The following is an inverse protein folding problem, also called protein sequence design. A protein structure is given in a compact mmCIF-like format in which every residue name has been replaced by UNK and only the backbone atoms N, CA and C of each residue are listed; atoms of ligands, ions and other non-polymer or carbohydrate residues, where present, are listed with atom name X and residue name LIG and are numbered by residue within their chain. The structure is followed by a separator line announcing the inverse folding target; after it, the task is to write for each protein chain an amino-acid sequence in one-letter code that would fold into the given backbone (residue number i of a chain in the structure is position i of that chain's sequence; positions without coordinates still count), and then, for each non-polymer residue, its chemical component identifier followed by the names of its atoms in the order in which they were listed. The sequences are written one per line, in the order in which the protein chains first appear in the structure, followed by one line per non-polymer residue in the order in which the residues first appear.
data_IF_552819474370
#
_entry.id   IF_552819474370
#
_cell.length_a   1.000
_cell.length_b   1.000
_cell.length_c   1.000
_cell.angle_alpha   90.00
_cell.angle_beta   90.00
_cell.angle_gamma   90.00
#
_symmetry.space_group_name_H-M   'P 1'
#
loop_
_entity.id
_entity.type
_entity.pdbx_description
1 polymer ?
#
# COMPACT_ATOMS: atom_id res chain seq x y z
N UNK A 1 5.83 -3.14 4.35
CA UNK A 1 6.29 -2.24 2.91
C UNK A 1 7.72 -2.75 3.45
N UNK A 2 8.49 -1.88 4.27
CA UNK A 2 10.29 -2.26 4.19
C UNK A 2 10.74 -3.51 3.57
N UNK A 3 9.94 -4.72 3.81
CA UNK A 3 11.12 -5.96 3.76
C UNK A 3 10.66 -6.37 2.27
N UNK A 4 9.45 -5.90 1.64
CA UNK A 4 8.77 -6.16 0.35
C UNK A 4 10.15 -5.37 -0.36
N UNK A 5 10.38 -4.10 -0.11
CA UNK A 5 11.25 -2.94 -0.55
C UNK A 5 12.58 -3.32 -0.68
N UNK A 6 13.16 -4.18 0.53
CA UNK A 6 14.76 -5.10 0.46
C UNK A 6 14.49 -6.08 -0.21
N UNK A 7 13.20 -6.74 -0.36
CA UNK A 7 13.02 -7.76 -1.66
C UNK A 7 12.94 -7.29 -3.07
N UNK A 8 13.13 -6.55 -3.00
CA UNK A 8 12.96 -5.73 -4.44
C UNK A 8 11.74 -5.61 -5.34
N UNK A 9 10.81 -5.41 -4.59
CA UNK A 9 9.54 -4.96 -4.96
C UNK A 9 9.15 -3.74 -4.82
N UNK A 10 9.08 -2.53 -6.17
CA UNK A 10 7.85 -1.33 -5.79
C UNK A 10 7.20 -1.27 -4.93
N UNK A 11 6.96 -0.57 -3.84
CA UNK A 11 6.24 -0.21 -3.02
C UNK A 11 5.42 0.81 -2.92
N UNK A 12 4.56 0.93 -2.96
CA UNK A 12 3.43 2.24 -2.73
C UNK A 12 3.04 2.20 -1.02
N UNK A 13 3.17 3.43 -0.13
CA UNK A 13 2.29 3.05 1.23
C UNK A 13 1.56 4.35 1.22
N UNK A 14 0.26 3.77 1.75
CA UNK A 14 -0.90 5.18 1.55
C UNK A 14 -0.96 4.78 2.97
N UNK A 15 -1.57 5.93 3.95
CA UNK A 15 -2.37 6.34 4.88
C UNK A 15 -2.82 7.19 4.71
N UNK A 16 -3.99 7.99 5.46
CA UNK A 16 -4.87 9.47 5.34
C UNK A 16 -4.69 9.99 6.21
N UNK A 17 -3.49 9.71 7.02
CA UNK A 17 -2.98 10.44 8.81
C UNK A 17 -1.18 10.82 8.02
N UNK A 18 -1.49 11.90 7.45
CA UNK A 18 0.10 12.11 7.01
C UNK A 18 1.08 12.00 8.43
N UNK A 19 0.69 12.18 10.07
CA UNK A 19 1.94 12.14 10.72
C UNK A 19 2.11 10.64 10.42
N UNK A 20 1.55 9.81 10.16
CA UNK A 20 1.99 8.01 10.18
C UNK A 20 3.03 7.90 8.92
N UNK A 21 2.73 8.74 7.42
CA UNK A 21 3.50 8.85 6.34
C UNK A 21 5.03 9.82 6.67
N UNK A 22 4.96 10.63 7.77
CA UNK A 22 6.13 10.99 8.33
C UNK A 22 6.87 10.44 9.07
N UNK A 23 6.53 9.57 9.62
CA UNK A 23 7.17 8.43 10.75
C UNK A 23 7.46 7.27 9.68
N UNK A 24 6.34 7.38 8.55
CA UNK A 24 6.88 5.86 7.69
C UNK A 24 8.35 6.10 6.70
N UNK A 25 8.46 7.76 6.35
CA UNK A 25 9.44 8.38 5.92
C UNK A 25 10.85 7.84 6.29
N UNK A 26 10.58 8.83 7.60
CA UNK A 26 11.34 8.50 8.65
C UNK A 26 12.59 7.50 8.88
N UNK A 27 11.59 5.97 8.46
CA UNK A 27 12.11 4.83 8.38
C UNK A 27 12.44 3.98 7.73
N UNK A 28 12.15 5.16 6.49
CA UNK A 28 12.87 4.39 4.74
C UNK A 28 13.67 4.72 4.14
N UNK A 29 14.94 4.12 4.09
CA UNK A 29 16.05 4.75 3.16
C UNK A 29 15.93 4.24 2.11
N UNK A 30 15.35 3.77 1.64
CA UNK A 30 15.04 2.85 -0.10
C UNK A 30 14.30 3.77 -1.12
N UNK A 31 14.82 3.56 -1.88
CA UNK A 31 14.42 4.01 -3.68
C UNK A 31 13.07 3.97 -3.81
N UNK A 32 13.00 2.58 -3.92
CA UNK A 32 12.00 1.98 -4.20
C UNK A 32 10.51 1.96 -3.68
N UNK A 33 10.22 3.02 -2.55
CA UNK A 33 9.34 3.16 -1.58
C UNK A 33 9.20 4.51 -1.84
N UNK A 34 7.60 4.17 -2.36
CA UNK A 34 6.35 5.76 -2.31
C UNK A 34 5.33 5.89 -1.71
N UNK A 35 5.42 7.17 -0.57
CA UNK A 35 4.27 7.12 0.21
C UNK A 35 3.35 8.20 -0.19
N UNK A 36 2.35 8.04 -0.30
CA UNK A 36 0.93 9.08 -0.77
C UNK A 36 -0.08 8.60 0.16
N UNK A 37 -0.32 9.81 0.22
CA UNK A 37 -1.48 10.58 1.78
C UNK A 37 -2.82 10.51 0.90
N UNK A 38 -3.56 9.49 1.08
CA UNK A 38 -4.85 9.12 0.73
C UNK A 38 -5.48 7.84 1.27
N UNK A 39 -7.00 8.52 1.09
CA UNK A 39 -7.79 7.44 1.93
C UNK A 39 -8.23 6.20 1.49
N UNK A 40 -7.95 5.40 2.03
CA UNK A 40 -8.41 3.99 1.07
C UNK A 40 -9.69 3.65 0.69
N UNK A 41 -10.59 4.32 1.43
CA UNK A 41 -12.21 4.62 1.02
C UNK A 41 -12.12 5.07 -0.48
N UNK A 42 -11.53 5.90 -0.87
CA UNK A 42 -11.63 6.97 -1.53
C UNK A 42 -9.88 6.88 -2.69
N UNK A 43 -9.83 6.16 -3.04
CA UNK A 43 -8.16 5.82 -3.83
C UNK A 43 -8.24 6.49 -5.29
N UNK A 44 -6.87 7.15 -5.36
CA UNK A 44 -6.82 7.64 -6.61
C UNK A 44 -5.57 7.69 -7.29
N UNK A 45 -5.10 6.34 -8.00
CA UNK A 45 -3.91 5.63 -7.57
C UNK A 45 -3.00 6.31 -9.28
N UNK A 46 -3.86 6.77 -10.78
CA UNK A 46 -3.57 6.50 -11.46
C UNK A 46 -2.77 5.42 -12.34
N UNK A 47 -2.33 4.38 -11.45
CA UNK A 47 -1.49 3.27 -11.67
C UNK A 47 -2.89 2.11 -11.19
N UNK A 48 -1.99 0.43 -11.62
CA UNK A 48 -2.27 -0.64 -11.39
C UNK A 48 -1.43 -1.17 -10.67
N UNK A 49 -1.55 -2.08 -9.47
CA UNK A 49 -0.78 -3.18 -8.50
C UNK A 49 -0.75 -4.24 -8.77
N UNK A 50 0.08 -5.05 -8.78
CA UNK A 50 -0.04 -6.38 -8.94
C UNK A 50 -0.52 -7.35 -7.58
N UNK A 51 -0.40 -6.65 -6.54
CA UNK A 51 -0.51 -7.04 -5.51
C UNK A 51 -0.92 -5.50 -4.17
N UNK A 52 -1.72 -5.89 -3.59
CA UNK A 52 -2.30 -5.08 -2.79
C UNK A 52 -2.66 -5.62 -1.33
N UNK A 53 -1.97 -5.16 -0.22
CA UNK A 53 -1.62 -5.84 0.87
C UNK A 53 -2.28 -4.72 2.35
N UNK A 54 -3.13 -5.11 2.97
CA UNK A 54 -3.79 -4.57 4.01
C UNK A 54 -3.48 -5.47 5.29
N UNK A 55 -2.50 -4.23 6.04
CA UNK A 55 -2.09 -5.16 7.44
C UNK A 55 -2.98 -4.69 8.68
N UNK A 56 -3.52 -5.53 9.58
CA UNK A 56 -3.55 -4.66 11.32
C UNK A 56 -5.39 -4.40 11.41
N UNK A 57 -5.31 -3.18 11.25
CA UNK A 57 -6.46 -2.56 11.81
C UNK A 57 -6.82 -1.52 10.17
N UNK A 58 -6.67 -1.92 9.26
CA UNK A 58 -7.29 -1.33 8.05
C UNK A 58 -8.59 -2.00 8.02
N UNK A 59 -8.80 -2.84 8.29
CA UNK A 59 -10.00 -3.76 8.18
C UNK A 59 -11.14 -3.61 9.09
N UNK A 60 -10.72 -3.10 10.10
CA UNK A 60 -11.49 -2.70 11.12
C UNK A 60 -12.32 -1.37 10.56
N UNK A 61 -11.49 -0.39 9.82
CA UNK A 61 -12.26 0.76 9.35
C UNK A 61 -13.12 0.78 8.01
N UNK A 62 -13.07 -0.55 7.40
CA UNK A 62 -14.11 -0.34 5.72
C UNK A 62 -14.70 -2.43 6.27
N UNK A 63 -15.39 -2.19 5.83
CA UNK A 63 -16.05 -3.58 5.72
C UNK A 63 -15.54 -4.55 4.45
N UNK A 64 -15.27 -5.86 5.08
CA UNK A 64 -14.24 -6.57 4.21
C UNK A 64 -14.63 -6.13 2.82
N UNK A 65 -15.82 -6.71 2.35
CA UNK A 65 -16.97 -6.25 1.30
C UNK A 65 -16.39 -5.12 -0.26
N UNK A 66 -16.46 -4.43 0.85
CA UNK A 66 -16.08 -3.02 -0.03
C UNK A 66 -14.64 -2.83 -0.59
N UNK A 67 -14.04 -3.57 0.39
CA UNK A 67 -12.28 -3.22 0.10
C UNK A 67 -12.20 -4.42 -0.91
N UNK A 68 -12.84 -5.83 -1.16
CA UNK A 68 -12.89 -6.37 -2.26
C UNK A 68 -13.29 -5.96 -3.15
N UNK A 69 -14.53 -4.93 -3.57
CA UNK A 69 -14.87 -4.51 -4.33
C UNK A 69 -14.02 -3.91 -5.02
N UNK A 70 -12.95 -3.01 -4.73
CA UNK A 70 -11.79 -2.43 -4.83
C UNK A 70 -10.48 -3.09 -5.29
N UNK A 71 -10.69 -4.53 -5.39
CA UNK A 71 -9.62 -5.52 -5.91
C UNK A 71 -10.08 -5.64 -6.80
N UNK A 72 -9.73 -5.53 -8.16
CA UNK A 72 -10.04 -6.44 -9.45
C UNK A 72 -8.84 -7.72 -9.70
N UNK A 73 -9.63 -8.70 -10.08
CA UNK A 73 -8.21 -9.73 -10.59
C UNK A 73 -7.81 -9.67 -11.79
N UNK A 74 -6.53 -9.29 -11.19
CA UNK A 74 -5.18 -9.34 -12.44
C UNK A 74 -5.32 -10.48 -13.30
N UNK A 75 -5.99 -10.47 -14.51
CA UNK A 75 -5.47 -11.42 -15.24
C UNK A 75 -4.11 -11.66 -16.35
N UNK A 76 -3.10 -11.23 -15.83
CA UNK A 76 -2.05 -10.78 -16.22
C UNK A 76 -0.92 -11.78 -16.13
N UNK A 77 -0.10 -12.59 -16.69
CA UNK A 77 1.37 -13.35 -15.81
C UNK A 77 1.85 -11.92 -15.50
N UNK A 78 2.51 -12.15 -14.44
CA UNK A 78 3.52 -11.04 -13.76
C UNK A 78 4.84 -10.59 -15.22
N UNK A 79 4.96 -9.47 -15.09
CA UNK A 79 5.94 -8.89 -16.20
C UNK A 79 7.04 -8.02 -15.25
N UNK A 80 7.72 -8.92 -14.16
CA UNK A 80 9.32 -8.34 -14.33
C UNK A 80 9.39 -7.31 -12.77
N UNK A 81 8.19 -6.72 -12.78
CA UNK A 81 8.32 -4.93 -12.02
C UNK A 81 7.21 -5.20 -11.59
N UNK A 82 7.46 -5.94 -10.24
CA UNK A 82 5.86 -6.58 -9.10
C UNK A 82 5.84 -5.02 -8.27
N UNK A 83 4.76 -4.34 -8.64
CA UNK A 83 4.50 -2.88 -8.00
C UNK A 83 3.42 -3.35 -6.77
N UNK A 84 3.73 -3.48 -5.27
CA UNK A 84 2.68 -3.66 -4.07
C UNK A 84 2.25 -2.45 -3.46
N UNK A 85 1.03 -2.36 -3.57
CA UNK A 85 0.49 -1.35 -2.65
C UNK A 85 0.10 -1.72 -1.14
N UNK A 86 0.61 -1.10 -0.39
CA UNK A 86 0.74 -1.71 1.21
C UNK A 86 -0.03 -0.43 2.18
N UNK A 87 -0.79 -0.54 3.28
CA UNK A 87 -1.12 0.62 4.06
C UNK A 87 -0.31 0.66 5.10
N UNK A 88 -0.51 1.57 6.04
CA UNK A 88 0.39 1.97 6.58
C UNK A 88 -0.24 1.76 8.15
N UNK A 89 -0.11 1.42 9.19
CA UNK A 89 -0.51 1.40 10.45
C UNK A 89 0.18 1.16 11.67
N UNK A 90 0.91 2.33 12.90
CA UNK A 90 1.64 2.23 13.39
C UNK A 90 0.92 2.07 14.84
N UNK A 91 1.50 0.92 15.82
CA UNK A 91 0.73 1.14 17.42
C UNK A 91 1.20 2.21 17.78
N UNK A 92 0.71 3.36 18.63
CA UNK A 92 1.18 4.20 19.13
C UNK A 92 1.69 3.19 20.38
#
# INVERSE_FOLDING_TARGET
MLALASAGYDVVGIDYADKLLKIARGKSNLSNVVFLQQDVAHLKLGQTFDAAICMWSTFGELPYKEMLGKLKPTGGRPTGLHRIMSTLTSRN
#
